data_IF_145180714370
#
_entry.id   IF_145180714370
#
_cell.length_a   1.000
_cell.length_b   1.000
_cell.length_c   1.000
_cell.angle_alpha   90.00
_cell.angle_beta   90.00
_cell.angle_gamma   90.00
#
_symmetry.space_group_name_H-M   'P 1'
#
loop_
_entity.id
_entity.type
_entity.pdbx_description
1 polymer ?
#
# COMPACT_ATOMS: atom_id res chain seq x y z
N UNK A 1 3.84 -6.48 30.05
CA UNK A 1 3.09 -7.03 30.63
C UNK A 1 3.26 -6.56 31.99
N UNK A 2 4.88 -6.32 32.92
CA UNK A 2 5.16 -5.40 34.02
C UNK A 2 3.81 -4.03 33.93
N UNK A 3 3.99 -3.38 32.91
CA UNK A 3 3.42 -2.02 32.69
C UNK A 3 1.88 -2.08 32.50
N UNK A 4 1.59 -3.25 32.37
CA UNK A 4 -0.29 -3.43 32.19
C UNK A 4 -0.95 -4.07 33.48
N UNK A 5 -0.04 -4.75 34.34
CA UNK A 5 -0.20 -5.22 35.77
C UNK A 5 0.02 -3.99 36.36
N UNK A 6 1.03 -2.88 36.47
CA UNK A 6 0.59 -1.87 37.50
C UNK A 6 0.23 -0.62 36.90
N UNK A 7 -0.45 -0.74 35.63
CA UNK A 7 -1.21 -0.01 35.64
C UNK A 7 -2.95 -0.29 35.84
N UNK A 8 -3.22 -1.76 36.17
CA UNK A 8 -4.57 -2.46 35.94
C UNK A 8 -5.79 -2.26 34.94
N UNK A 9 -4.72 -2.58 33.72
CA UNK A 9 -5.31 -2.26 32.94
C UNK A 9 -6.45 -3.46 32.44
N UNK A 10 -7.43 -3.36 32.11
CA UNK A 10 -8.42 -4.52 31.58
C UNK A 10 -8.76 -4.33 30.46
N UNK A 11 -8.12 -3.90 29.13
CA UNK A 11 -7.86 -3.69 27.92
C UNK A 11 -6.81 -2.44 27.10
N UNK A 12 -6.16 -3.32 26.17
CA UNK A 12 -5.10 -2.18 25.13
C UNK A 12 -5.35 -2.09 23.66
N UNK A 13 -6.21 -1.48 23.43
CA UNK A 13 -6.23 -0.75 21.94
C UNK A 13 -4.95 -0.90 21.15
N UNK A 14 -5.07 -1.19 20.14
CA UNK A 14 -3.72 -1.14 19.49
C UNK A 14 -4.20 -0.14 17.82
N UNK A 15 -3.85 0.83 17.95
CA UNK A 15 -4.21 1.51 16.47
C UNK A 15 -2.58 1.60 15.79
N UNK A 16 -3.32 1.45 14.66
CA UNK A 16 -2.21 1.14 13.24
C UNK A 16 -2.44 0.21 12.43
N UNK A 17 -1.04 0.31 11.99
CA UNK A 17 -1.40 -0.63 10.41
C UNK A 17 -0.58 -1.55 10.38
N UNK A 18 -0.21 -2.59 9.18
CA UNK A 18 0.01 -3.70 9.15
C UNK A 18 1.27 -4.16 10.18
N UNK A 19 1.85 -3.36 10.39
CA UNK A 19 3.07 -3.90 11.79
C UNK A 19 2.43 -3.99 12.96
N UNK A 20 1.78 -2.69 13.19
CA UNK A 20 1.49 -2.66 14.83
C UNK A 20 0.19 -3.66 14.75
N UNK A 21 -0.17 -3.94 13.98
CA UNK A 21 -1.41 -5.26 14.37
C UNK A 21 -0.70 -6.75 14.54
N UNK A 22 0.28 -6.95 13.46
CA UNK A 22 1.18 -7.70 14.02
C UNK A 22 1.79 -7.93 15.23
N UNK A 23 2.43 -6.67 15.86
CA UNK A 23 2.45 -6.49 17.00
C UNK A 23 1.78 -7.07 18.30
N UNK A 24 0.10 -6.32 18.17
CA UNK A 24 -0.73 -6.93 18.71
C UNK A 24 -1.21 -7.90 18.79
N UNK A 25 -0.78 -8.93 17.86
CA UNK A 25 -1.60 -10.49 17.64
C UNK A 25 -0.51 -11.09 18.42
N UNK A 26 0.94 -10.82 18.41
CA UNK A 26 1.93 -11.71 19.28
C UNK A 26 1.63 -11.21 20.87
N UNK A 27 1.92 -9.97 20.64
CA UNK A 27 1.13 -9.54 22.49
C UNK A 27 0.30 -10.02 22.73
N UNK A 28 -1.10 -10.41 21.99
CA UNK A 28 -1.96 -11.09 22.45
C UNK A 28 -1.87 -12.42 23.11
N UNK A 29 -1.23 -12.86 21.94
CA UNK A 29 -0.75 -14.56 22.98
C UNK A 29 -0.06 -14.32 24.27
N UNK A 30 1.12 -13.46 23.70
CA UNK A 30 2.14 -13.38 24.77
C UNK A 30 1.10 -13.24 26.15
N UNK A 31 0.10 -12.24 26.45
CA UNK A 31 -0.73 -12.02 27.88
C UNK A 31 -1.73 -13.04 27.99
N UNK A 32 -2.33 -13.71 27.10
CA UNK A 32 -3.05 -15.39 27.30
C UNK A 32 -1.74 -16.09 27.97
N UNK A 33 -1.04 -16.69 27.37
CA UNK A 33 0.27 -17.40 27.82
C UNK A 33 0.71 -17.53 29.23
N UNK A 34 0.83 -15.80 29.47
CA UNK A 34 1.12 -15.19 31.53
C UNK A 34 0.02 -14.81 31.70
N UNK A 35 -1.07 -15.42 31.01
CA UNK A 35 -2.52 -15.44 32.53
C UNK A 35 -2.41 -13.94 32.77
N UNK A 36 -2.73 -12.71 31.81
CA UNK A 36 -2.57 -11.56 32.36
C UNK A 36 -4.05 -11.44 31.79
N UNK A 37 -4.78 -10.50 32.92
CA UNK A 37 -5.59 -10.38 32.20
C UNK A 37 -6.32 -9.09 31.83
N UNK A 38 -5.07 -8.47 30.90
CA UNK A 38 -5.57 -7.48 29.95
C UNK A 38 -5.96 -7.99 28.48
N UNK A 39 -6.84 -7.47 27.87
CA UNK A 39 -7.34 -8.33 26.63
C UNK A 39 -6.42 -7.12 25.18
N UNK A 40 -6.45 -7.63 24.02
CA UNK A 40 -5.83 -6.90 23.19
C UNK A 40 -6.81 -6.85 22.00
N UNK A 41 -6.69 -5.41 21.61
CA UNK A 41 -7.85 -5.44 19.97
C UNK A 41 -7.03 -4.36 19.22
N UNK A 42 -7.20 -5.02 17.95
CA UNK A 42 -6.48 -4.41 16.93
C UNK A 42 -7.74 -3.23 16.14
N UNK A 43 -7.35 -2.18 15.69
CA UNK A 43 -7.74 -1.28 15.19
C UNK A 43 -7.03 -0.77 13.22
N UNK A 44 -7.51 -0.93 12.13
CA UNK A 44 -6.77 -0.93 11.32
C UNK A 44 -6.58 1.03 11.26
N UNK A 45 -6.01 1.36 11.11
CA UNK A 45 -5.59 2.78 10.64
C UNK A 45 -3.85 2.81 10.08
N UNK A 46 -4.66 3.22 8.84
CA UNK A 46 -3.01 3.58 7.69
C UNK A 46 -4.01 4.53 6.62
N UNK A 47 -2.91 5.25 6.85
CA UNK A 47 -2.84 6.17 5.23
C UNK A 47 -2.42 5.59 4.10
N UNK A 48 -1.85 4.31 3.85
CA UNK A 48 -1.58 3.59 2.47
C UNK A 48 -2.39 2.43 1.75
N UNK A 49 -3.85 2.81 2.59
CA UNK A 49 -4.58 1.44 2.40
C UNK A 49 -4.40 0.18 2.01
N UNK A 50 -3.44 0.01 2.83
CA UNK A 50 -2.34 -1.38 2.50
C UNK A 50 -2.91 -2.58 3.65
N UNK A 51 -3.10 -2.51 4.95
CA UNK A 51 -3.69 -3.63 5.54
C UNK A 51 -5.84 -3.54 4.69
N UNK A 52 -5.53 -4.03 3.49
CA UNK A 52 -6.73 -4.74 2.85
C UNK A 52 -6.77 -6.03 2.58
N UNK A 53 -8.23 -6.84 3.16
CA UNK A 53 -8.48 -8.46 3.00
C UNK A 53 -9.57 -8.38 3.19
N UNK A 54 -10.24 -9.67 2.53
CA UNK A 54 -11.61 -10.15 2.79
C UNK A 54 -12.11 -9.47 4.22
N UNK A 55 -12.14 -8.99 5.28
CA UNK A 55 -12.33 -8.59 6.93
C UNK A 55 -12.46 -7.00 6.71
N UNK A 56 -11.57 -6.48 6.15
CA UNK A 56 -10.91 -4.82 6.17
C UNK A 56 -11.25 -4.74 4.55
N UNK A 57 -12.45 -3.70 4.33
CA UNK A 57 -12.14 -2.91 2.78
C UNK A 57 -11.42 -2.03 3.00
N UNK A 58 -11.28 -0.98 4.11
CA UNK A 58 -10.20 -0.25 3.95
C UNK A 58 -9.83 0.80 5.12
N UNK A 59 -9.06 1.34 5.50
CA UNK A 59 -7.98 1.72 6.34
C UNK A 59 -8.68 3.24 6.96
N UNK A 60 -8.61 3.80 8.32
CA UNK A 60 -8.76 4.99 8.40
C UNK A 60 -7.63 6.07 8.03
N UNK A 61 -8.03 6.59 7.54
CA UNK A 61 -6.82 7.66 7.19
C UNK A 61 -6.46 7.88 5.07
N UNK A 62 -6.85 6.66 4.62
CA UNK A 62 -6.93 6.73 3.24
C UNK A 62 -7.48 7.50 2.38
N UNK A 63 -8.77 7.77 3.22
CA UNK A 63 -9.66 8.48 2.37
C UNK A 63 -9.58 10.26 2.22
N UNK A 64 -9.26 11.07 3.35
CA UNK A 64 -8.92 11.72 3.73
C UNK A 64 -7.52 12.37 3.02
N UNK A 65 -6.26 11.21 3.38
CA UNK A 65 -4.90 11.35 2.60
C UNK A 65 -5.01 11.27 0.89
N UNK A 66 -5.64 10.39 0.36
CA UNK A 66 -6.44 10.70 -1.42
C UNK A 66 -7.17 11.76 -1.63
N UNK A 67 -7.93 12.39 -0.89
CA UNK A 67 -8.69 13.40 -0.87
C UNK A 67 -7.77 14.82 -1.15
N UNK A 68 -7.12 14.97 -0.03
CA UNK A 68 -5.90 16.11 -0.32
C UNK A 68 -4.87 16.41 -1.16
N UNK A 69 -4.34 14.84 -1.22
CA UNK A 69 -3.16 14.34 -2.63
C UNK A 69 -3.97 14.62 -4.12
N UNK A 70 -5.15 14.27 -4.17
CA UNK A 70 -5.48 14.37 -5.51
C UNK A 70 -6.28 15.73 -5.65
N UNK A 71 -6.36 16.98 -4.61
CA UNK A 71 -6.40 18.65 -4.47
C UNK A 71 -5.41 19.05 -5.37
N UNK A 72 -4.31 18.78 -4.49
CA UNK A 72 -2.71 19.07 -4.86
C UNK A 72 -2.49 18.79 -6.32
N UNK A 73 -2.69 17.58 -6.22
CA UNK A 73 -2.55 16.92 -8.03
C UNK A 73 -3.24 17.67 -9.31
N UNK A 74 -4.17 17.58 -8.84
CA UNK A 74 -5.45 18.67 -9.53
C UNK A 74 -4.97 20.21 -9.81
N UNK A 75 -4.28 20.84 -8.75
CA UNK A 75 -3.80 22.21 -9.08
C UNK A 75 -2.19 22.26 -9.84
N UNK A 76 -1.82 21.40 -9.62
CA UNK A 76 -0.70 20.95 -10.57
C UNK A 76 -0.68 20.84 -11.76
N UNK A 77 -1.85 19.91 -12.01
CA UNK A 77 -2.82 19.62 -13.75
C UNK A 77 -2.97 20.80 -14.24
N UNK A 78 -3.77 21.70 -13.48
CA UNK A 78 -3.60 22.79 -14.14
C UNK A 78 -2.84 23.91 -14.46
N UNK A 79 -2.01 23.92 -13.52
CA UNK A 79 -0.72 25.00 -13.64
C UNK A 79 0.34 24.32 -14.87
N UNK A 80 0.19 22.94 -15.07
CA UNK A 80 0.65 22.23 -16.23
C UNK A 80 0.20 22.65 -17.88
N UNK A 81 -1.22 22.71 -17.56
CA UNK A 81 -2.07 23.41 -18.96
C UNK A 81 -1.91 24.41 -18.87
N UNK A 82 -1.21 25.12 -17.62
CA UNK A 82 -1.32 26.56 -17.88
C UNK A 82 -0.18 27.27 -18.66
N UNK A 83 1.31 26.75 -18.12
CA UNK A 83 2.16 26.88 -17.77
C UNK A 83 2.79 26.60 -19.69
N UNK A 84 2.20 25.12 -19.92
CA UNK A 84 2.18 24.75 -21.68
C UNK A 84 3.85 23.96 -21.49
N UNK A 85 4.63 23.99 -20.21
CA UNK A 85 6.35 23.42 -20.64
C UNK A 85 6.74 22.83 -19.81
N UNK A 86 6.06 22.23 -18.68
CA UNK A 86 6.86 21.57 -17.73
C UNK A 86 5.97 20.15 -17.55
N UNK A 87 7.21 19.34 -17.26
CA UNK A 87 6.42 17.77 -17.13
C UNK A 87 6.77 17.55 -15.26
N UNK A 88 5.60 17.37 -14.52
CA UNK A 88 5.52 16.89 -13.69
C UNK A 88 5.46 15.95 -12.81
N UNK A 89 6.90 15.24 -11.82
CA UNK A 89 7.01 14.25 -11.55
C UNK A 89 6.50 14.55 -9.99
N UNK A 90 5.46 13.97 -9.56
CA UNK A 90 4.51 14.06 -7.99
C UNK A 90 5.32 12.45 -7.33
N UNK A 91 5.61 12.04 -7.09
CA UNK A 91 5.88 11.78 -5.65
C UNK A 91 5.09 11.15 -4.65
N UNK A 92 4.15 9.72 -4.56
CA UNK A 92 3.30 9.62 -3.23
C UNK A 92 3.46 8.87 -2.52
N UNK A 93 3.37 9.44 -1.09
CA UNK A 93 3.21 8.19 -0.32
C UNK A 93 2.88 7.31 -0.37
N UNK A 94 3.07 5.64 0.24
CA UNK A 94 2.41 4.79 -0.11
C UNK A 94 2.98 3.44 0.52
N UNK A 95 4.04 3.87 0.89
CA UNK A 95 5.28 2.26 1.39
C UNK A 95 5.33 1.55 0.16
N UNK A 96 5.16 0.28 0.53
CA UNK A 96 5.02 -0.43 -0.54
C UNK A 96 4.17 -0.51 -1.52
N UNK A 97 2.61 -0.46 -1.68
CA UNK A 97 1.66 -0.72 -2.67
C UNK A 97 1.24 0.67 -3.24
N UNK A 98 1.27 0.63 -4.42
CA UNK A 98 0.59 1.72 -5.16
C UNK A 98 -0.97 2.80 -4.69
N UNK A 99 -1.39 2.06 -3.25
CA UNK A 99 -3.17 2.80 -3.22
C UNK A 99 -3.55 3.91 -3.49
N UNK A 100 -3.04 4.47 -2.74
CA UNK A 100 -2.78 6.09 -3.07
C UNK A 100 -2.56 6.71 -4.00
N UNK A 101 -1.76 6.15 -5.27
CA UNK A 101 -1.29 6.64 -6.35
C UNK A 101 -2.54 5.90 -7.55
N UNK A 102 -3.28 5.09 -7.10
CA UNK A 102 -3.96 4.75 -7.69
C UNK A 102 -5.39 5.24 -7.82
N UNK A 103 -5.65 5.57 -6.36
CA UNK A 103 -6.97 6.40 -6.17
C UNK A 103 -6.29 7.88 -6.65
N UNK A 104 -5.47 8.19 -6.01
CA UNK A 104 -5.24 10.30 -6.74
C UNK A 104 -5.53 9.82 -8.56
N UNK A 105 -4.88 9.35 -9.00
CA UNK A 105 -5.22 8.48 -10.41
C UNK A 105 -6.56 8.73 -11.01
N UNK A 106 -7.52 7.67 -10.35
CA UNK A 106 -8.65 7.94 -10.25
C UNK A 106 -9.42 9.33 -10.07
N UNK A 107 -8.98 9.96 -9.47
CA UNK A 107 -9.98 11.35 -9.16
C UNK A 107 -9.27 12.57 -9.57
N UNK A 108 -8.20 12.58 -9.70
CA UNK A 108 -7.40 13.52 -10.87
C UNK A 108 -6.76 13.69 -12.15
N UNK A 109 -7.13 12.03 -12.71
CA UNK A 109 -7.19 11.98 -14.05
C UNK A 109 -5.24 12.47 -14.53
N UNK A 110 -3.73 12.26 -13.77
CA UNK A 110 -2.76 12.79 -14.65
C UNK A 110 -2.81 11.46 -16.18
N UNK A 111 -1.51 12.35 -16.35
CA UNK A 111 -1.32 11.93 -17.78
C UNK A 111 -0.66 10.17 -17.76
N UNK A 112 0.24 10.06 -16.29
CA UNK A 112 0.50 8.78 -16.55
C UNK A 112 0.78 8.24 -15.02
N UNK A 113 0.51 7.13 -14.49
CA UNK A 113 0.67 6.57 -12.74
C UNK A 113 1.79 5.29 -13.52
N UNK A 114 3.00 5.54 -12.94
CA UNK A 114 3.58 4.33 -12.60
C UNK A 114 3.35 3.26 -11.33
N UNK A 115 2.71 2.24 -11.66
CA UNK A 115 2.65 1.25 -10.54
C UNK A 115 3.30 0.81 -10.08
N UNK A 116 4.23 0.29 -8.84
CA UNK A 116 4.85 -0.68 -8.49
C UNK A 116 4.53 -2.11 -8.81
N UNK A 117 3.24 -2.52 -8.85
CA UNK A 117 2.96 -3.58 -8.48
C UNK A 117 3.06 -4.21 -10.20
N UNK A 118 2.42 -3.28 -11.25
CA UNK A 118 2.55 -3.97 -12.83
C UNK A 118 4.48 -3.42 -13.08
N UNK A 119 5.38 -3.03 -12.85
CA UNK A 119 6.63 -3.19 -12.64
C UNK A 119 7.29 -4.28 -12.40
N UNK A 120 6.27 -4.51 -11.32
CA UNK A 120 7.15 -5.57 -10.81
C UNK A 120 6.27 -7.22 -11.16
N UNK A 121 5.33 -7.12 -11.72
CA UNK A 121 4.86 -8.50 -12.05
C UNK A 121 5.69 -8.44 -13.80
N UNK A 122 5.45 -7.43 -14.32
CA UNK A 122 7.05 -7.58 -15.73
C UNK A 122 7.96 -7.28 -15.77
N UNK A 123 8.81 -7.36 -14.52
CA UNK A 123 10.09 -7.28 -13.94
C UNK A 123 10.75 -6.08 -14.68
N UNK A 124 10.32 -5.01 -15.09
CA UNK A 124 10.93 -4.12 -15.65
C UNK A 124 11.91 -3.18 -15.20
N UNK A 125 13.17 -3.26 -15.71
CA UNK A 125 14.43 -2.51 -15.70
C UNK A 125 13.92 -0.87 -15.15
N UNK A 126 15.05 -0.30 -14.18
CA UNK A 126 15.12 1.18 -14.45
C UNK A 126 14.97 1.93 -15.61
N UNK A 127 15.88 1.68 -16.56
CA UNK A 127 15.92 1.65 -17.78
C UNK A 127 14.40 1.97 -18.71
N UNK A 128 13.94 0.01 -19.04
CA UNK A 128 12.62 0.81 -19.32
C UNK A 128 11.66 0.98 -18.98
N UNK A 129 11.19 1.81 -17.64
CA UNK A 129 10.68 2.73 -17.02
C UNK A 129 10.63 3.86 -17.11
N UNK A 130 12.27 4.29 -17.20
CA UNK A 130 12.77 5.38 -18.02
C UNK A 130 12.09 5.52 -19.42
N UNK A 131 12.37 4.51 -20.48
CA UNK A 131 12.18 4.33 -21.55
C UNK A 131 10.45 4.77 -22.36
N UNK A 132 9.42 4.13 -21.22
CA UNK A 132 7.99 4.31 -21.30
C UNK A 132 7.63 5.56 -20.80
N UNK A 133 8.41 6.43 -20.07
CA UNK A 133 7.94 7.85 -19.79
C UNK A 133 8.67 8.73 -20.68
N UNK A 134 9.99 8.48 -21.54
CA UNK A 134 10.18 8.76 -22.38
C UNK A 134 8.94 9.05 -24.05
N UNK A 135 8.83 7.68 -23.98
CA UNK A 135 7.48 7.23 -24.66
C UNK A 135 6.60 8.07 -24.72
N UNK A 136 6.20 8.32 -23.72
CA UNK A 136 4.89 8.98 -23.41
C UNK A 136 5.08 10.57 -23.74
N UNK A 137 6.04 10.98 -23.70
CA UNK A 137 6.69 12.37 -23.64
C UNK A 137 6.85 12.80 -25.04
N UNK A 138 7.41 11.53 -25.89
CA UNK A 138 7.05 11.75 -26.77
C UNK A 138 6.02 11.77 -28.21
N UNK A 139 4.88 11.09 -27.66
CA UNK A 139 3.68 10.79 -28.07
C UNK A 139 2.76 11.86 -28.00
N UNK A 140 3.21 12.84 -26.76
CA UNK A 140 2.36 14.22 -26.46
C UNK A 140 3.07 15.07 -27.23
N UNK A 141 4.47 15.20 -27.17
CA UNK A 141 4.98 16.22 -28.23
C UNK A 141 4.74 16.40 -29.89
N UNK A 142 4.40 14.90 -30.41
CA UNK A 142 3.81 14.76 -31.93
C UNK A 142 2.66 15.42 -31.64
N UNK A 143 1.88 15.43 -31.04
CA UNK A 143 0.28 16.17 -30.77
C UNK A 143 0.40 18.09 -30.37
N UNK A 144 1.79 18.38 -29.97
CA UNK A 144 2.50 19.65 -29.88
C UNK A 144 2.09 19.87 -28.50
N UNK A 145 2.07 18.73 -27.49
CA UNK A 145 1.85 19.36 -25.84
C UNK A 145 3.24 18.53 -25.37
N UNK A 146 3.37 19.59 -25.10
CA UNK A 146 4.79 19.70 -23.76
C UNK A 146 4.78 19.73 -22.45
N UNK A 147 3.80 19.60 -21.94
CA UNK A 147 3.65 19.14 -20.47
C UNK A 147 3.02 18.35 -20.02
N UNK A 148 2.93 17.99 -19.29
CA UNK A 148 2.61 16.34 -18.40
C UNK A 148 2.33 16.35 -16.78
N UNK A 149 1.36 15.70 -16.58
CA UNK A 149 1.61 15.25 -14.76
C UNK A 149 1.97 13.51 -14.86
N UNK A 150 2.88 13.20 -14.00
CA UNK A 150 3.32 11.87 -13.98
C UNK A 150 3.51 11.58 -12.08
N UNK A 151 2.24 11.02 -11.70
CA UNK A 151 2.59 10.03 -10.69
C UNK A 151 3.14 9.09 -10.36
N UNK A 152 4.30 9.29 -9.17
CA UNK A 152 4.48 8.03 -8.94
C UNK A 152 5.24 7.64 -7.13
N UNK A 153 4.35 6.24 -7.18
CA UNK A 153 4.42 5.84 -5.93
C UNK A 153 5.55 5.75 -4.70
N UNK A 154 6.28 6.13 -3.60
CA UNK A 154 7.46 6.28 -3.15
C UNK A 154 8.33 4.57 -3.56
N UNK A 155 7.43 3.72 -3.33
CA UNK A 155 7.90 1.87 -3.22
C UNK A 155 7.64 1.84 -4.34
N UNK A 156 8.04 2.90 -5.50
CA UNK A 156 8.38 1.96 -7.04
C UNK A 156 9.78 1.18 -6.56
N UNK A 157 11.27 2.28 -6.34
CA UNK A 157 11.92 1.26 -6.31
C UNK A 157 12.41 0.01 -5.72
N UNK A 158 11.58 -0.73 -4.86
CA UNK A 158 11.30 -2.13 -4.23
C UNK A 158 11.00 -2.43 -5.33
N UNK A 159 10.22 -2.26 -6.47
CA UNK A 159 9.44 -3.09 -7.08
C UNK A 159 9.94 -2.97 -8.51
N UNK A 160 11.29 -2.44 -8.49
CA UNK A 160 12.18 -2.48 -9.97
C UNK A 160 13.14 -3.66 -9.30
N UNK A 161 13.29 -4.96 -10.17
CA UNK A 161 14.28 -6.09 -9.41
C UNK A 161 15.83 -5.81 -9.07
N UNK A 162 16.02 -4.91 -10.08
CA UNK A 162 17.72 -4.37 -10.25
C UNK A 162 18.11 -3.62 -8.80
N UNK A 163 17.12 -2.93 -8.61
CA UNK A 163 16.71 -1.64 -7.16
C UNK A 163 16.53 -2.60 -5.83
N UNK A 164 15.69 -3.42 -6.10
CA UNK A 164 15.46 -4.08 -4.85
C UNK A 164 16.71 -5.08 -4.42
N UNK A 165 17.22 -5.79 -5.01
CA UNK A 165 18.49 -6.76 -5.13
C UNK A 165 19.26 -5.75 -4.45
N UNK A 166 19.89 -4.61 -4.83
CA UNK A 166 21.08 -3.87 -4.60
C UNK A 166 20.34 -3.17 -3.38
N UNK A 167 19.40 -2.47 -2.96
CA UNK A 167 18.88 -2.78 -1.40
C UNK A 167 18.98 -3.51 -0.17
N UNK A 168 18.85 -5.16 -1.02
CA UNK A 168 18.68 -6.03 0.18
C UNK A 168 20.15 -6.21 0.05
N UNK A 169 21.39 -5.76 -0.62
CA UNK A 169 22.68 -6.18 -0.35
C UNK A 169 23.16 -5.19 0.46
N UNK A 170 22.67 -3.67 0.28
CA UNK A 170 23.08 -2.70 1.22
C UNK A 170 22.39 -3.39 2.47
N UNK A 171 21.12 -3.86 2.71
CA UNK A 171 20.36 -3.87 3.69
C UNK A 171 21.28 -5.03 4.62
N UNK A 172 21.64 -6.34 4.38
CA UNK A 172 22.34 -7.47 4.48
C UNK A 172 23.78 -6.46 4.87
N UNK A 173 24.46 -5.88 4.46
CA UNK A 173 26.03 -5.29 5.36
C UNK A 173 25.29 -4.27 6.54
N UNK A 174 24.32 -3.17 6.02
CA UNK A 174 23.92 -3.04 7.41
C UNK A 174 23.57 -3.74 8.25
N UNK A 175 22.80 -4.76 8.44
CA UNK A 175 23.12 -6.02 9.55
C UNK A 175 24.19 -6.58 10.20
N UNK A 176 25.30 -6.84 9.41
CA UNK A 176 26.52 -7.29 9.51
C UNK A 176 27.08 -6.00 10.30
N UNK A 177 26.51 -4.94 10.58
CA UNK A 177 27.28 -3.56 11.00
C UNK A 177 29.07 -3.06 10.43
N UNK A 178 28.75 -3.42 8.77
CA UNK A 178 29.73 -2.90 8.26
C UNK A 178 29.24 -1.82 8.10
N UNK A 179 30.63 -0.70 8.23
CA UNK A 179 30.38 0.61 7.83
C UNK A 179 29.92 1.14 6.44
N UNK A 180 29.42 2.43 6.66
CA UNK A 180 28.75 2.92 5.46
C UNK A 180 29.93 3.04 4.32
N UNK A 181 30.86 3.84 4.81
CA UNK A 181 31.92 3.55 3.77
C UNK A 181 32.77 2.34 3.14
N UNK A 182 32.42 1.27 3.62
CA UNK A 182 32.98 0.35 3.04
C UNK A 182 31.94 -0.60 2.55
N UNK A 183 30.59 -0.82 2.35
CA UNK A 183 29.73 -0.87 1.58
C UNK A 183 29.63 -0.87 0.29
N UNK A 184 29.69 0.18 -0.38
CA UNK A 184 30.50 0.11 -1.72
C UNK A 184 31.44 -0.86 -2.63
N UNK A 185 31.94 -1.17 -1.61
CA UNK A 185 33.41 -2.46 -2.29
C UNK A 185 32.98 -3.05 -1.80
N UNK A 186 32.14 -3.81 -0.71
CA UNK A 186 31.73 -5.56 -0.60
C UNK A 186 30.18 -5.23 -1.49
N UNK A 187 30.09 -4.79 -2.50
CA UNK A 187 28.65 -5.32 -3.54
C UNK A 187 29.44 -6.20 -4.28
N UNK A 188 28.08 -6.70 -4.75
CA UNK A 188 28.18 -7.74 -5.88
C UNK A 188 28.73 -6.88 -6.88
N UNK A 189 29.24 -7.78 -7.99
CA UNK A 189 30.17 -6.79 -9.44
C UNK A 189 28.95 -5.97 -9.72
N UNK A 190 27.84 -6.86 -10.10
CA UNK A 190 26.70 -6.24 -10.76
C UNK A 190 25.81 -5.08 -10.36
N UNK A 191 25.44 -5.18 -8.38
CA UNK A 191 24.79 -4.41 -7.19
C UNK A 191 25.96 -2.77 -7.78
N UNK A 192 27.58 -3.14 -7.59
CA UNK A 192 28.25 -2.04 -7.37
C UNK A 192 28.12 -1.62 -9.08
N UNK A 193 28.01 -1.92 -9.91
CA UNK A 193 27.99 -1.10 -11.39
C UNK A 193 26.44 -0.44 -11.27
N UNK A 194 25.63 -0.87 -10.95
CA UNK A 194 24.33 -0.17 -11.05
C UNK A 194 24.00 0.84 -9.78
N UNK A 195 25.02 0.58 -8.25
CA UNK A 195 25.37 1.83 -7.65
C UNK A 195 26.51 3.23 -8.53
N UNK A 196 27.21 2.69 -9.24
CA UNK A 196 27.98 3.36 -9.94
C UNK A 196 27.12 4.52 -11.01
N UNK A 197 26.10 3.72 -11.55
CA UNK A 197 25.51 4.37 -12.79
C UNK A 197 24.60 5.43 -11.95
N UNK A 198 23.89 4.83 -10.38
CA UNK A 198 23.38 6.12 -10.10
C UNK A 198 23.85 7.72 -9.83
N UNK A 199 22.85 8.36 -10.01
CA UNK A 199 23.73 9.88 -9.30
C UNK A 199 24.07 9.72 -7.87
N UNK A 200 25.03 10.85 -7.71
CA UNK A 200 25.53 10.97 -6.44
C UNK A 200 24.58 11.06 -5.45
N UNK A 201 23.71 11.64 -5.57
CA UNK A 201 22.35 11.89 -4.08
C UNK A 201 21.67 10.58 -3.85
N UNK A 202 21.41 10.11 -4.93
CA UNK A 202 20.89 8.95 -4.54
C UNK A 202 21.50 7.47 -3.85
N UNK A 203 23.01 7.60 -4.29
CA UNK A 203 23.37 6.98 -3.62
C UNK A 203 24.28 6.89 -2.58
N UNK A 204 24.10 8.36 -1.78
CA UNK A 204 23.59 9.01 -0.24
C UNK A 204 22.43 8.49 0.05
N UNK A 205 21.38 8.45 -0.41
CA UNK A 205 20.53 8.12 0.22
C UNK A 205 19.92 6.99 0.59
N UNK A 206 20.49 5.94 -0.44
CA UNK A 206 20.51 4.52 -0.40
C UNK A 206 21.37 3.77 1.19
N UNK A 207 22.28 4.63 1.37
CA UNK A 207 23.61 4.51 2.02
C UNK A 207 22.74 4.11 4.04
N UNK A 208 21.60 5.67 3.73
CA UNK A 208 20.94 6.16 5.20
C UNK A 208 21.00 4.75 5.87
N UNK A 209 20.60 5.25 7.41
CA UNK A 209 20.00 3.87 7.76
C UNK A 209 18.77 3.36 7.78
N UNK A 210 18.51 2.46 8.12
CA UNK A 210 16.93 1.27 8.04
C UNK A 210 16.23 2.10 8.96
N UNK A 211 15.04 1.74 8.93
CA UNK A 211 13.65 1.76 9.67
C UNK A 211 13.45 1.06 11.33
N UNK A 212 12.98 1.33 11.71
CA UNK A 212 13.14 -0.15 13.00
C UNK A 212 12.70 -1.75 12.62
N UNK A 213 11.87 -1.67 11.34
CA UNK A 213 11.99 -2.81 11.05
C UNK A 213 12.47 -3.47 10.05
N UNK A 214 13.58 -2.94 9.70
CA UNK A 214 14.94 -3.51 8.96
C UNK A 214 14.75 -3.24 7.20
N UNK A 215 13.67 -1.95 7.15
CA UNK A 215 13.39 -1.97 5.61
C UNK A 215 14.17 -0.45 5.25
N UNK A 216 14.08 -0.36 4.00
CA UNK A 216 14.76 1.11 3.83
C UNK A 216 14.06 2.04 4.23
N UNK A 217 14.82 3.30 3.95
CA UNK A 217 13.32 4.35 4.06
C UNK A 217 13.45 5.07 2.84
N UNK A 218 12.40 3.98 2.36
CA UNK A 218 12.02 4.65 1.43
C UNK A 218 11.60 6.05 0.85
N UNK A 219 11.09 6.75 1.87
CA UNK A 219 10.31 8.22 1.81
C UNK A 219 11.54 9.17 1.81
N UNK A 220 13.06 8.71 2.19
CA UNK A 220 14.08 9.42 2.13
C UNK A 220 14.74 9.61 0.54
N UNK A 221 14.13 8.40 -0.42
CA UNK A 221 14.83 8.21 -1.65
C UNK A 221 14.04 9.12 -2.07
N UNK A 222 14.85 9.94 -3.35
CA UNK A 222 13.98 10.92 -3.58
C UNK A 222 13.93 10.27 -5.45
N UNK A 223 12.74 9.12 -4.99
CA UNK A 223 12.56 8.75 -6.78
C UNK A 223 12.13 9.33 -7.96
N UNK A 224 11.59 10.90 -7.20
CA UNK A 224 10.85 11.08 -8.70
C UNK A 224 12.14 12.07 -9.23
N UNK A 225 13.14 13.12 -8.30
CA UNK A 225 14.45 13.56 -9.10
C UNK A 225 15.34 12.30 -9.72
N UNK A 226 15.29 11.20 -9.34
CA UNK A 226 16.14 9.89 -10.06
C UNK A 226 15.71 9.74 -11.10
N UNK A 227 13.77 9.69 -11.56
CA UNK A 227 13.67 9.65 -12.56
C UNK A 227 13.40 10.75 -13.60
N UNK A 228 13.94 11.88 -13.00
CA UNK A 228 13.32 13.25 -14.07
C UNK A 228 14.96 13.28 -14.82
N UNK A 229 15.93 13.39 -13.43
CA UNK A 229 17.09 13.52 -14.02
C UNK A 229 17.54 12.30 -15.16
N UNK A 230 17.33 10.84 -14.85
CA UNK A 230 17.33 10.05 -15.76
C UNK A 230 16.54 10.28 -17.45
N UNK A 231 15.23 10.59 -17.33
CA UNK A 231 14.32 10.98 -18.40
C UNK A 231 15.00 12.06 -19.01
N UNK A 232 15.32 12.94 -18.24
CA UNK A 232 16.03 14.59 -18.66
C UNK A 232 17.64 13.61 -19.62
N UNK A 233 18.18 13.29 -18.98
CA UNK A 233 19.77 12.69 -19.67
C UNK A 233 19.22 11.70 -21.28
N UNK A 234 18.21 10.73 -21.15
CA UNK A 234 17.70 9.86 -22.00
C UNK A 234 16.79 10.79 -23.28
N UNK A 235 16.27 11.96 -22.81
CA UNK A 235 15.50 12.83 -23.55
C UNK A 235 17.07 13.52 -24.57
N UNK A 236 17.47 14.18 -23.87
CA UNK A 236 19.00 14.93 -24.36
C UNK A 236 19.52 14.07 -25.78
N UNK A 237 19.55 12.61 -24.99
CA UNK A 237 20.35 11.74 -26.23
C UNK A 237 19.04 11.42 -27.22
N UNK A 238 18.12 11.23 -27.24
CA UNK A 238 16.78 11.39 -28.02
C UNK A 238 16.78 12.28 -29.24
N UNK A 239 17.04 13.39 -28.58
CA UNK A 239 17.12 14.62 -29.37
C UNK A 239 19.04 15.38 -30.10
N UNK A 240 19.52 14.42 -29.47
CA UNK A 240 20.88 14.49 -30.47
C UNK A 240 20.69 13.36 -31.78
N UNK A 241 20.04 11.77 -31.35
CA UNK A 241 19.56 10.80 -32.45
C UNK A 241 18.46 11.67 -33.56
N UNK A 242 18.32 13.35 -33.58
CA UNK A 242 16.90 13.43 -33.85
C UNK A 242 15.53 12.70 -33.73
N UNK A 243 15.97 11.72 -33.50
CA UNK A 243 14.10 10.94 -32.63
C UNK A 243 13.45 11.83 -31.91
N UNK A 244 13.46 13.03 -31.03
CA UNK A 244 12.76 13.67 -30.68
C UNK A 244 12.78 14.88 -30.91
N UNK A 245 11.94 15.53 -31.69
CA UNK A 245 11.70 17.30 -32.46
C UNK A 245 10.75 18.05 -31.34
N UNK A 246 10.51 17.69 -30.43
CA UNK A 246 9.83 18.56 -29.21
C UNK A 246 10.46 20.05 -28.58
N UNK A 247 10.14 20.53 -27.79
CA UNK A 247 10.31 21.83 -26.83
C UNK A 247 11.40 21.15 -26.06
N UNK A 248 12.29 21.91 -25.44
CA UNK A 248 13.42 21.02 -24.29
C UNK A 248 12.52 20.84 -23.73
N UNK A 249 13.45 19.52 -22.92
CA UNK A 249 12.34 18.59 -21.85
C UNK A 249 12.92 19.52 -20.41
N UNK A 250 12.21 19.84 -19.52
CA UNK A 250 11.67 21.05 -18.07
C UNK A 250 10.90 19.74 -17.07
N UNK A 251 11.42 19.05 -16.35
CA UNK A 251 10.93 18.54 -15.11
C UNK A 251 10.94 19.22 -13.94
N UNK A 252 9.77 19.54 -13.37
CA UNK A 252 9.72 20.29 -11.80
C UNK A 252 9.40 18.89 -10.68
N UNK A 253 9.62 18.38 -9.76
CA UNK A 253 9.51 17.74 -9.03
C UNK A 253 8.78 18.10 -7.74
N UNK A 254 7.43 17.32 -7.05
CA UNK A 254 6.82 17.28 -6.21
C UNK A 254 7.10 16.37 -5.21
N UNK A 255 6.84 16.01 -3.64
CA UNK A 255 6.81 15.36 -3.12
C UNK A 255 5.47 15.70 -1.80
N UNK A 256 4.23 14.38 -1.93
CA UNK A 256 3.22 15.01 -1.49
C UNK A 256 2.99 13.98 -0.93
N UNK A 257 3.00 14.02 0.66
CA UNK A 257 2.56 12.99 1.67
C UNK A 257 2.88 13.68 3.23
N UNK A 258 3.81 14.34 4.15
CA UNK A 258 3.71 14.65 5.32
C UNK A 258 2.37 15.71 5.54
N UNK A 259 2.46 16.55 4.19
CA UNK A 259 0.97 17.24 4.68
C UNK A 259 -0.59 17.01 4.48
N UNK A 260 -0.79 15.85 4.05
CA UNK A 260 -1.99 15.17 3.54
C UNK A 260 -2.18 13.92 5.25
N UNK A 261 -1.13 13.82 5.93
CA UNK A 261 -0.95 12.98 6.98
C UNK A 261 -1.56 14.04 8.41
N UNK A 262 -1.64 15.19 8.67
CA UNK A 262 -2.08 16.16 9.36
C UNK A 262 -3.19 17.09 8.97
N UNK A 263 -3.82 16.60 8.16
CA UNK A 263 -4.83 17.24 7.40
C UNK A 263 -5.90 16.88 8.36
N UNK A 264 -7.39 17.76 8.61
CA UNK A 264 -7.86 17.33 9.00
C UNK A 264 -8.91 16.07 8.30
N UNK A 265 -9.35 15.31 8.94
CA UNK A 265 -10.35 13.73 8.62
C UNK A 265 -11.51 14.38 7.94
N UNK A 266 -11.43 13.91 6.92
CA UNK A 266 -13.23 13.72 6.38
C UNK A 266 -13.98 13.04 7.33
N UNK A 267 -15.10 13.60 6.66
CA UNK A 267 -16.62 12.57 7.79
C UNK A 267 -16.64 11.10 7.49
N UNK A 268 -16.16 10.56 6.49
CA UNK A 268 -16.14 9.07 5.80
C UNK A 268 -14.97 8.94 7.39
N UNK A 269 -13.89 9.32 7.14
CA UNK A 269 -12.84 9.09 8.49
C UNK A 269 -12.85 8.78 9.97
N UNK A 270 -13.57 9.99 9.90
CA UNK A 270 -14.52 10.93 11.08
C UNK A 270 -15.29 9.79 11.89
N UNK A 271 -16.57 9.45 11.09
CA UNK A 271 -17.54 8.05 11.22
C UNK A 271 -16.61 6.67 11.09
N UNK A 272 -16.32 6.11 10.42
CA UNK A 272 -15.31 4.69 10.79
C UNK A 272 -14.63 5.04 11.37
N UNK A 273 -13.52 6.13 11.93
CA UNK A 273 -12.89 6.08 13.15
C UNK A 273 -13.57 5.99 14.92
N UNK A 274 -14.65 6.41 14.54
CA UNK A 274 -15.57 6.55 15.66
C UNK A 274 -16.55 4.91 15.95
N UNK A 275 -16.93 4.86 14.72
CA UNK A 275 -17.80 3.44 15.02
C UNK A 275 -16.55 2.33 14.89
N UNK A 276 -15.22 2.38 14.68
CA UNK A 276 -14.17 1.12 15.02
C UNK A 276 -13.67 1.68 16.50
N UNK A 277 -13.78 2.50 17.02
CA UNK A 277 -13.53 2.59 18.12
C UNK A 277 -14.65 2.17 19.60
N UNK A 278 -16.04 2.53 19.22
CA UNK A 278 -16.95 2.06 19.58
C UNK A 278 -17.22 0.13 19.80
N UNK A 279 -16.62 -0.32 18.31
CA UNK A 279 -16.53 -1.57 18.45
C UNK A 279 -15.45 -2.09 19.04
N UNK A 280 -14.08 -1.83 19.24
CA UNK A 280 -13.22 -1.97 20.38
C UNK A 280 -13.03 -1.76 22.18
N UNK A 281 -14.39 -0.97 22.19
CA UNK A 281 -14.91 -0.78 23.70
C UNK A 281 -15.57 -2.49 23.99
N UNK A 282 -16.86 -2.82 23.26
CA UNK A 282 -17.64 -3.66 23.11
C UNK A 282 -16.78 -5.11 22.61
N UNK A 283 -16.19 -5.08 22.14
CA UNK A 283 -14.90 -6.47 22.13
C UNK A 283 -14.20 -6.83 23.30
N UNK A 284 -13.66 -5.64 23.84
CA UNK A 284 -13.04 -5.95 25.66
C UNK A 284 -14.25 -5.91 26.09
N UNK A 285 -15.50 -5.34 26.40
CA UNK A 285 -16.35 -5.77 27.38
C UNK A 285 -16.90 -7.53 27.24
N UNK A 286 -17.20 -7.94 25.95
CA UNK A 286 -17.31 -8.84 25.56
C UNK A 286 -15.80 -9.92 26.15
N UNK A 287 -14.76 -9.61 26.65
CA UNK A 287 -13.87 -10.63 27.21
C UNK A 287 -12.79 -10.97 25.90
N UNK A 288 -12.99 -10.35 24.45
CA UNK A 288 -12.42 -10.83 23.41
C UNK A 288 -11.08 -10.47 23.23
N UNK A 289 -9.83 -11.37 22.73
CA UNK A 289 -8.58 -11.04 22.78
C UNK A 289 -8.19 -11.53 21.27
N UNK A 290 -7.52 -10.22 20.71
CA UNK A 290 -6.32 -11.15 19.53
C UNK A 290 -7.29 -10.85 18.19
N UNK A 291 -8.40 -10.17 18.53
CA UNK A 291 -9.58 -9.82 17.68
C UNK A 291 -9.04 -8.40 16.71
N UNK A 292 -9.46 -7.86 15.40
CA UNK A 292 -9.52 -6.45 15.07
C UNK A 292 -10.60 -5.96 15.18
N UNK A 293 -10.67 -4.49 15.30
CA UNK A 293 -12.51 -4.64 15.05
C UNK A 293 -12.65 -3.47 13.59
N UNK A 294 -13.81 -4.34 12.78
CA UNK A 294 -13.74 -4.39 11.55
C UNK A 294 -15.34 -3.84 11.15
N UNK A 295 -15.84 -3.24 9.82
CA UNK A 295 -16.96 -2.48 9.24
C UNK A 295 -16.84 -3.04 7.78
N UNK A 296 -18.36 -3.55 7.80
CA UNK A 296 -18.84 -3.63 6.16
C UNK A 296 -19.60 -3.18 5.94
N UNK A 297 -20.07 -2.78 4.59
CA UNK A 297 -21.05 -2.11 3.63
C UNK A 297 -19.99 -0.52 3.58
N UNK A 298 -18.69 -0.49 3.95
CA UNK A 298 -18.15 1.06 3.85
C UNK A 298 -19.21 1.92 2.92
N UNK A 299 -19.32 1.32 1.55
CA UNK A 299 -19.60 1.79 0.39
C UNK A 299 -21.20 2.54 0.60
N UNK A 300 -21.98 1.90 1.39
CA UNK A 300 -23.21 2.18 2.00
C UNK A 300 -23.52 3.51 3.36
N UNK A 301 -24.49 4.14 3.43
CA UNK A 301 -24.18 5.51 4.47
C UNK A 301 -24.39 4.43 5.58
N UNK A 302 -23.93 5.60 6.64
CA UNK A 302 -23.28 4.71 7.84
C UNK A 302 -24.53 4.11 8.74
N UNK A 303 -25.86 4.37 8.56
CA UNK A 303 -26.86 3.49 9.34
C UNK A 303 -27.23 2.17 8.71
N UNK A 304 -26.27 1.57 7.51
CA UNK A 304 -26.34 0.18 7.18
C UNK A 304 -25.08 -0.21 7.11
N UNK A 305 -23.84 0.31 7.76
CA UNK A 305 -23.19 -0.79 8.12
C UNK A 305 -22.84 -1.07 9.26
N UNK A 306 -22.27 -2.53 8.78
CA UNK A 306 -22.14 -3.82 9.43
C UNK A 306 -20.69 -3.92 10.50
N UNK A 307 -20.92 -4.10 11.51
CA UNK A 307 -19.60 -4.23 12.94
C UNK A 307 -19.89 -5.41 13.02
N UNK A 308 -17.79 -5.71 13.01
CA UNK A 308 -17.71 -7.09 12.59
C UNK A 308 -16.36 -6.98 13.94
N UNK A 309 -15.79 -8.29 14.17
CA UNK A 309 -14.89 -8.69 14.74
C UNK A 309 -14.20 -9.60 13.92
N UNK A 310 -12.71 -9.09 13.93
CA UNK A 310 -12.11 -10.50 13.09
C UNK A 310 -11.37 -10.95 14.02
N UNK A 311 -10.73 -12.36 13.70
CA UNK A 311 -9.94 -12.80 14.95
C UNK A 311 -8.21 -12.32 13.32
N UNK A 312 -6.91 -11.88 14.38
CA UNK A 312 -6.15 -11.12 13.83
C UNK A 312 -4.90 -12.73 13.13
N UNK A 313 -5.32 -13.33 13.70
CA UNK A 313 -4.52 -14.72 12.95
C UNK A 313 -4.92 -15.18 11.50
N UNK A 314 -6.49 -15.00 11.43
CA UNK A 314 -6.67 -15.26 10.17
C UNK A 314 -6.70 -14.00 9.14
N UNK A 315 -5.28 -13.29 9.42
CA UNK A 315 -4.82 -12.37 8.34
C UNK A 315 -3.70 -12.08 8.28
N UNK A 316 -2.71 -13.11 9.03
CA UNK A 316 -1.55 -13.31 9.32
C UNK A 316 -1.06 -14.77 8.32
N UNK A 317 -0.10 -14.53 7.59
CA UNK A 317 0.88 -15.41 6.67
C UNK A 317 2.14 -15.98 7.08
N UNK A 318 2.66 -16.41 6.76
CA UNK A 318 4.57 -16.97 7.15
C UNK A 318 4.83 -16.26 5.52
N UNK A 319 5.34 -15.30 5.41
CA UNK A 319 6.60 -15.20 4.17
C UNK A 319 7.52 -16.04 4.76
N UNK A 320 8.70 -17.06 3.25
CA UNK A 320 9.37 -17.52 3.85
C UNK A 320 10.53 -16.94 3.04
N UNK A 321 11.29 -16.58 3.73
CA UNK A 321 12.28 -15.74 3.10
C UNK A 321 13.48 -16.65 2.23
N UNK A 322 13.47 -16.29 1.27
CA UNK A 322 14.49 -16.78 0.03
C UNK A 322 15.96 -16.61 0.84
N UNK A 323 16.69 -17.05 1.69
CA UNK A 323 17.91 -16.90 2.07
C UNK A 323 18.70 -18.45 1.51
N UNK A 324 19.90 -17.84 0.79
CA UNK A 324 20.28 -19.01 0.06
C UNK A 324 20.57 -20.14 0.41
N UNK A 325 21.79 -21.24 -0.19
CA UNK A 325 22.02 -21.96 -0.29
C UNK A 325 22.55 -23.01 0.95
N UNK A 326 21.01 -23.87 1.84
CA UNK A 326 21.11 -24.11 3.13
C UNK A 326 20.48 -23.47 4.01
N UNK A 327 19.60 -22.21 4.01
CA UNK A 327 18.91 -21.77 4.96
C UNK A 327 17.19 -22.38 4.60
N UNK A 328 17.08 -22.93 6.05
CA UNK A 328 15.63 -23.24 6.09
C UNK A 328 15.16 -21.48 7.10
N UNK A 329 14.47 -20.62 6.55
CA UNK A 329 13.82 -19.58 7.58
C UNK A 329 12.62 -19.57 7.36
N UNK A 330 11.44 -20.26 8.35
CA UNK A 330 10.32 -19.95 8.59
C UNK A 330 10.61 -18.65 9.10
N UNK A 331 9.76 -17.75 8.39
CA UNK A 331 9.47 -16.27 8.56
C UNK A 331 8.82 -16.52 10.06
N UNK A 332 8.73 -15.38 11.00
CA UNK A 332 8.14 -14.66 12.12
C UNK A 332 6.19 -14.80 10.94
N UNK A 333 4.98 -15.38 11.74
CA UNK A 333 3.97 -15.08 11.21
C UNK A 333 3.31 -13.48 11.69
N UNK A 334 2.94 -12.93 10.50
CA UNK A 334 2.97 -11.20 10.36
C UNK A 334 1.66 -11.29 9.22
N UNK A 335 1.26 -10.14 9.47
CA UNK A 335 0.26 -9.33 9.00
C UNK A 335 0.65 -8.73 7.50
N UNK A 336 0.44 -8.94 5.93
CA UNK A 336 1.29 -8.10 5.05
C UNK A 336 0.54 -7.00 4.51
N UNK A 337 1.09 -6.27 3.99
CA UNK A 337 1.11 -5.02 3.31
C UNK A 337 0.07 -6.10 2.11
N UNK A 338 -1.44 -5.75 1.41
CA UNK A 338 -1.57 -5.93 0.65
C UNK A 338 -1.61 -5.44 -0.80
N UNK A 339 -1.06 -5.95 -1.76
CA UNK A 339 -0.94 -5.19 -3.16
C UNK A 339 -1.79 -4.95 -3.73
N UNK A 340 -2.26 -3.77 -4.76
CA UNK A 340 -3.22 -3.71 -5.69
C UNK A 340 -3.14 -4.92 -6.51
N UNK A 341 -4.72 -5.50 -6.70
CA UNK A 341 -5.08 -6.62 -7.41
C UNK A 341 -5.47 -5.96 -8.54
N UNK A 342 -4.04 -6.38 -9.93
CA UNK A 342 -4.17 -6.24 -11.25
C UNK A 342 -5.24 -6.53 -12.28
N UNK A 343 -6.04 -7.85 -11.59
CA UNK A 343 -7.41 -7.75 -11.68
C UNK A 343 -8.61 -7.60 -11.27
N UNK A 344 -8.64 -6.82 -10.73
CA UNK A 344 -9.66 -5.58 -9.78
C UNK A 344 -9.93 -4.65 -10.96
N UNK A 345 -11.70 -4.54 -10.51
CA UNK A 345 -12.28 -3.36 -11.49
C UNK A 345 -11.17 -1.54 -11.09
N UNK A 346 -10.87 -1.24 -9.91
CA UNK A 346 -9.86 -0.18 -9.70
C UNK A 346 -9.04 -0.18 -10.72
N UNK A 347 -8.67 -1.28 -11.30
CA UNK A 347 -7.11 -1.56 -12.15
C UNK A 347 -7.68 -1.71 -13.98
N UNK A 348 -8.86 -2.12 -13.62
CA UNK A 348 -9.39 -2.26 -15.13
C UNK A 348 -9.88 -1.00 -15.30
N UNK A 349 -10.31 -0.65 -14.80
CA UNK A 349 -10.98 1.10 -15.15
C UNK A 349 -10.23 2.18 -15.51
N UNK A 350 -8.75 1.96 -14.54
CA UNK A 350 -7.22 3.03 -14.86
C UNK A 350 -7.07 2.62 -16.52
N UNK A 351 -6.84 1.43 -16.61
CA UNK A 351 -6.23 0.75 -17.52
C UNK A 351 -6.88 1.26 -19.12
N UNK A 352 -8.22 1.09 -19.23
CA UNK A 352 -9.20 1.68 -20.07
C UNK A 352 -9.04 3.15 -20.69
N UNK A 353 -8.65 3.72 -19.37
CA UNK A 353 -8.38 5.04 -19.64
C UNK A 353 -7.30 5.97 -19.72
N UNK A 354 -6.19 5.01 -19.55
CA UNK A 354 -4.83 5.19 -19.27
C UNK A 354 -4.11 5.73 -20.78
N UNK A 355 -4.38 5.24 -22.09
CA UNK A 355 -4.50 5.76 -23.43
C UNK A 355 -4.85 6.91 -23.68
N UNK A 356 -6.02 7.55 -23.19
CA UNK A 356 -6.79 8.60 -23.47
C UNK A 356 -6.09 9.92 -22.33
N UNK A 357 -6.35 9.53 -20.98
CA UNK A 357 -5.22 10.33 -19.84
C UNK A 357 -3.65 10.69 -20.79
N UNK A 358 -3.01 9.69 -21.00
CA UNK A 358 -1.41 9.79 -21.86
C UNK A 358 -1.87 10.86 -22.59
N UNK A 359 -2.60 11.04 -23.91
CA UNK A 359 -2.34 11.80 -24.62
C UNK A 359 -3.24 12.99 -24.92
N UNK A 360 -4.89 12.80 -24.12
CA UNK A 360 -5.59 14.27 -23.66
C UNK A 360 -5.39 14.97 -22.75
N UNK A 361 -5.58 16.28 -22.56
CA UNK A 361 -5.80 16.78 -21.41
C UNK A 361 -6.98 16.71 -20.31
N UNK A 362 -7.51 14.96 -19.93
CA UNK A 362 -8.86 15.19 -19.17
C UNK A 362 -8.77 15.49 -17.77
N UNK A 363 -8.12 16.03 -17.29
CA UNK A 363 -7.90 16.60 -15.79
C UNK A 363 -9.17 17.01 -15.86
N UNK A 364 -9.21 16.65 -14.30
CA UNK A 364 -10.01 16.75 -12.98
C UNK A 364 -9.60 17.60 -11.62
N UNK A 365 -10.11 18.32 -11.67
CA UNK A 365 -10.04 19.39 -10.49
C UNK A 365 -10.84 19.26 -9.04
N UNK A 366 -10.94 17.94 -8.25
CA UNK A 366 -11.50 17.91 -7.07
C UNK A 366 -11.52 18.68 -6.12
N UNK A 367 -12.16 19.43 -5.67
CA UNK A 367 -12.42 20.59 -4.37
C UNK A 367 -11.45 20.42 -2.99
N UNK A 368 -11.37 20.79 -2.08
CA UNK A 368 -10.83 20.69 -1.20
C UNK A 368 -11.97 20.28 0.18
N UNK A 369 -11.69 19.17 1.13
CA UNK A 369 -12.54 18.96 1.69
C UNK A 369 -13.54 19.38 2.35
N UNK A 370 -14.81 19.32 2.06
CA UNK A 370 -16.30 19.45 2.44
C UNK A 370 -16.29 18.92 3.61
N UNK A 371 -17.28 19.60 4.86
CA UNK A 371 -17.89 19.14 6.14
C UNK A 371 -19.16 19.08 5.89
N UNK A 372 -19.66 19.66 4.77
CA UNK A 372 -21.17 20.24 5.02
C UNK A 372 -22.05 20.05 3.17
N UNK A 373 -22.79 20.40 2.71
CA UNK A 373 -23.06 20.33 1.54
C UNK A 373 -23.13 19.18 0.50
N UNK A 374 -23.06 19.00 -0.51
CA UNK A 374 -23.27 18.67 -1.33
C UNK A 374 -22.37 17.61 -1.62
N UNK A 375 -21.24 16.27 -1.64
CA UNK A 375 -20.26 15.62 -2.07
C UNK A 375 -19.42 15.38 -0.46
N UNK A 376 -20.06 15.99 0.54
CA UNK A 376 -19.58 15.77 2.11
C UNK A 376 -19.15 14.21 2.73
N UNK A 377 -20.02 13.75 2.22
CA UNK A 377 -19.98 12.61 2.14
C UNK A 377 -19.51 11.40 1.09
N UNK A 378 -18.86 11.89 -0.23
CA UNK A 378 -18.40 11.41 -1.01
C UNK A 378 -16.96 10.30 -0.35
N UNK A 379 -17.34 9.59 -1.09
CA UNK A 379 -15.98 8.13 -0.67
C UNK A 379 -15.36 7.67 -1.48
N UNK A 380 -13.70 7.51 -1.11
CA UNK A 380 -13.19 6.52 -2.42
C UNK A 380 -13.42 6.15 -3.16
N UNK A 381 -12.81 6.40 -4.67
CA UNK A 381 -13.32 5.45 -5.83
C UNK A 381 -13.28 4.16 -5.91
N UNK A 382 -11.81 3.69 -5.33
CA UNK A 382 -12.03 2.61 -5.15
C UNK A 382 -12.66 1.42 -4.06
N UNK A 383 -12.91 2.59 -3.16
CA UNK A 383 -14.17 1.47 -2.80
C UNK A 383 -15.84 1.58 -2.93
N UNK A 384 -16.22 2.74 -3.84
CA UNK A 384 -17.31 2.65 -4.69
C UNK A 384 -17.16 1.46 -5.67
N UNK A 385 -16.49 1.10 -6.31
CA UNK A 385 -16.37 0.37 -7.67
C UNK A 385 -15.78 -1.17 -7.35
N UNK A 386 -15.21 -1.18 -6.15
CA UNK A 386 -14.94 -2.40 -5.57
C UNK A 386 -16.31 -2.97 -4.68
N UNK A 387 -16.67 -4.59 -5.51
CA UNK A 387 -17.97 -4.89 -4.78
C UNK A 387 -17.31 -5.89 -3.92
N UNK A 388 -17.14 -5.78 -2.47
CA UNK A 388 -16.16 -6.89 -1.60
C UNK A 388 -17.48 -7.00 -0.67
N UNK A 389 -18.50 -8.25 -0.93
CA UNK A 389 -19.45 -8.26 0.52
C UNK A 389 -18.96 -9.69 0.85
N UNK A 390 -18.16 -10.23 1.86
CA UNK A 390 -17.87 -10.49 2.44
C UNK A 390 -18.66 -11.30 3.79
N UNK A 391 -19.81 -10.51 4.35
CA UNK A 391 -20.38 -11.12 5.41
C UNK A 391 -21.87 -11.26 4.40
N UNK A 392 -22.15 -11.17 3.28
CA UNK A 392 -22.96 -11.73 2.37
C UNK A 392 -22.57 -13.14 2.24
N UNK A 393 -20.98 -13.09 2.00
CA UNK A 393 -20.79 -14.66 1.12
C UNK A 393 -20.84 -15.54 2.09
N UNK A 394 -21.04 -14.83 3.90
CA UNK A 394 -20.74 -15.92 5.12
C UNK A 394 -21.94 -15.89 4.88
N UNK A 395 -23.31 -15.24 4.88
CA UNK A 395 -24.33 -15.66 5.36
C UNK A 395 -24.88 -17.05 4.03
N UNK A 396 -24.40 -16.47 2.92
CA UNK A 396 -24.78 -17.41 1.77
C UNK A 396 -24.19 -18.73 2.08
N UNK A 397 -23.03 -18.84 2.73
CA UNK A 397 -22.58 -19.84 2.65
C UNK A 397 -22.74 -20.63 4.20
N UNK A 398 -22.96 -20.14 5.25
CA UNK A 398 -23.89 -20.75 6.37
C UNK A 398 -25.45 -21.03 5.74
N UNK A 399 -26.04 -20.69 4.94
CA UNK A 399 -27.56 -20.58 4.45
C UNK A 399 -27.60 -22.25 3.45
N UNK A 400 -25.97 -22.31 2.85
CA UNK A 400 -25.65 -23.90 1.38
C UNK A 400 -25.49 -24.77 2.91
N UNK A 401 -24.81 -24.49 3.62
CA UNK A 401 -24.13 -25.31 5.02
C UNK A 401 -25.46 -25.74 6.08
N UNK A 402 -26.32 -25.12 5.85
CA UNK A 402 -27.78 -25.46 6.91
C UNK A 402 -28.74 -26.20 6.08
N UNK A 403 -29.01 -25.80 4.12
CA UNK A 403 -29.57 -26.80 3.42
C UNK A 403 -28.15 -27.98 3.52
N UNK A 404 -27.14 -28.01 3.30
CA UNK A 404 -26.61 -29.60 3.24
C UNK A 404 -26.83 -30.41 4.55
N UNK A 405 -26.81 -29.71 5.61
CA UNK A 405 -27.40 -30.32 7.19
C UNK A 405 -28.55 -30.68 6.62
N UNK A 406 -29.46 -30.10 6.35
CA UNK A 406 -31.04 -30.51 5.55
C UNK A 406 -31.16 -31.44 5.39
N UNK A 407 -30.71 -31.72 4.24
CA UNK A 407 -30.83 -32.96 2.72
C UNK A 407 -29.89 -33.96 3.70
N UNK A 408 -28.79 -33.99 3.92
CA UNK A 408 -28.14 -34.97 4.45
C UNK A 408 -27.20 -35.11 6.17
N UNK A 409 -27.61 -35.43 6.79
CA UNK A 409 -27.47 -35.75 8.31
C UNK A 409 -26.32 -36.10 8.70
N UNK A 410 -25.86 -37.51 7.73
CA UNK A 410 -25.17 -38.25 8.05
C UNK A 410 -23.67 -37.90 7.25
N UNK A 411 -23.88 -37.52 6.80
CA UNK A 411 -22.03 -36.49 5.82
C UNK A 411 -21.80 -35.73 6.67
N UNK A 412 -23.07 -35.03 7.46
CA UNK A 412 -22.44 -33.61 8.02
C UNK A 412 -21.17 -34.00 9.23
N UNK A 413 -21.62 -35.36 10.15
CA UNK A 413 -20.82 -35.86 10.82
C UNK A 413 -19.59 -36.08 10.69
N UNK A 414 -19.01 -36.77 9.53
CA UNK A 414 -17.58 -37.17 8.45
C UNK A 414 -17.21 -34.95 8.52
N UNK A 415 -17.62 -34.36 8.24
CA UNK A 415 -17.28 -33.13 7.93
C UNK A 415 -17.18 -32.44 9.35
N UNK A 416 -17.88 -32.49 10.39
CA UNK A 416 -17.84 -32.16 11.79
C UNK A 416 -16.68 -32.90 12.28
N UNK A 417 -15.78 -33.64 11.83
CA UNK A 417 -14.99 -34.74 12.36
C UNK A 417 -13.72 -34.23 11.99
N UNK A 418 -13.57 -33.88 10.41
CA UNK A 418 -12.43 -33.14 10.10
C UNK A 418 -12.58 -31.05 10.80
N UNK A 419 -13.35 -30.68 11.01
CA UNK A 419 -13.42 -29.32 11.98
C UNK A 419 -12.92 -29.84 13.46
N UNK A 420 -13.10 -30.74 14.03
CA UNK A 420 -12.87 -30.95 15.23
C UNK A 420 -11.48 -31.64 15.59
N UNK A 421 -10.94 -31.92 14.26
CA UNK A 421 -9.42 -32.53 14.39
C UNK A 421 -8.66 -31.53 14.31
N UNK A 422 -9.09 -30.63 13.79
CA UNK A 422 -8.13 -29.11 13.79
C UNK A 422 -7.98 -28.54 15.08
N UNK A 423 -8.95 -29.30 16.14
CA UNK A 423 -8.67 -28.48 17.53
C UNK A 423 -7.78 -29.48 18.56
N UNK A 424 -7.39 -30.91 18.22
CA UNK A 424 -7.07 -31.63 19.30
C UNK A 424 -5.22 -32.46 18.45
N UNK A 425 -4.78 -32.32 17.55
CA UNK A 425 -3.77 -33.13 17.11
C UNK A 425 -2.65 -32.15 16.69
N UNK A 426 -1.87 -31.68 17.67
CA UNK A 426 -0.12 -31.26 17.55
C UNK A 426 0.02 -32.59 17.11
N UNK A 427 0.21 -33.42 16.03
CA UNK A 427 1.00 -34.54 15.19
C UNK A 427 0.58 -34.73 14.02
N UNK A 428 0.73 -34.57 12.97
CA UNK A 428 1.36 -35.13 11.79
C UNK A 428 2.72 -35.35 11.67
N UNK A 429 3.65 -36.39 12.27
CA UNK A 429 4.99 -36.91 11.46
C UNK A 429 4.40 -37.13 9.97
N UNK A 430 5.26 -36.33 9.12
CA UNK A 430 6.07 -36.75 8.16
C UNK A 430 5.69 -38.05 7.80
N UNK A 431 5.01 -38.55 6.19
CA UNK A 431 5.62 -39.65 5.27
C UNK A 431 4.97 -39.07 4.33
#
# INVERSE_FOLDING_TARGET
MTTCQDLNLDGLVIVGGVTSNSDAAQLAETLVQKNCKTKVVGVPVSLNGDLKNQFVETTVGFDTVCKVNSQLISNVCLDAISAGKYYYFVRLMGRKASHVALECALQSHPNMLIMGEEVALSKLTLMEVINKICDGVQARAELGKHHGVLLIPEGLIESIPEMYALIQEISNLHNNNVPVTEIPTQLSPWAAALFQFLPPFIRRELLLHQESDNSAQLSQIDTEQLLAHLVEAEMIKRTKEGRYKGKKFSSVCHFFGYQARGSLPSNFDCDYAYVLGHISLHMIAAGLTGYMATVANLKDPVHKWRCAAAPLTAMMSVRRHLRGPGAIPIGKPAIHPSPIDLKGKAYELLREKASSFLLDDFYRTPGGIQFEGPGSDAKPITLTIEDQDYMGDIEMLKLYLDKVRARNPVAFCCLSRVSNYAKTTNEFTYR
#
